data_IF_032762344831
#
_entry.id   IF_032762344831
#
_cell.length_a   1.000
_cell.length_b   1.000
_cell.length_c   1.000
_cell.angle_alpha   90.00
_cell.angle_beta   90.00
_cell.angle_gamma   90.00
#
_symmetry.space_group_name_H-M   'P 1'
#
loop_
_entity.id
_entity.type
_entity.pdbx_description
1 polymer ?
#
# COMPACT_ATOMS: atom_id res chain seq x y z
N UNK A 1 7.24 -42.44 5.26
CA UNK A 1 6.32 -40.89 5.49
C UNK A 1 6.77 -39.95 4.39
N UNK A 2 5.61 -39.09 3.54
CA UNK A 2 6.39 -38.53 2.13
C UNK A 2 6.55 -36.96 2.66
N UNK A 3 7.33 -36.46 1.87
CA UNK A 3 7.85 -35.21 2.89
C UNK A 3 7.29 -34.10 2.05
N UNK A 4 5.83 -34.18 1.26
CA UNK A 4 4.95 -33.36 0.37
C UNK A 4 3.62 -34.09 2.11
N UNK A 5 3.66 -34.79 1.74
CA UNK A 5 2.15 -34.68 3.25
C UNK A 5 2.90 -33.88 4.82
N UNK A 6 4.29 -34.11 4.95
CA UNK A 6 4.41 -33.40 6.12
C UNK A 6 4.44 -31.85 6.02
N UNK A 7 5.25 -31.49 4.89
CA UNK A 7 4.77 -29.87 4.48
C UNK A 7 2.85 -29.47 4.68
N UNK A 8 2.32 -30.35 3.72
CA UNK A 8 0.80 -30.14 3.78
C UNK A 8 0.17 -30.30 5.10
N UNK A 9 0.59 -30.78 5.99
CA UNK A 9 0.23 -30.84 7.54
C UNK A 9 1.11 -29.83 8.33
N UNK A 10 2.34 -29.08 8.09
CA UNK A 10 3.09 -28.04 8.53
C UNK A 10 1.92 -26.55 7.93
N UNK A 11 1.57 -26.72 6.53
CA UNK A 11 1.13 -25.64 6.33
C UNK A 11 -0.63 -25.58 6.59
N UNK A 12 -1.26 -26.69 6.50
CA UNK A 12 -2.77 -26.62 6.96
C UNK A 12 -2.60 -26.41 8.78
N UNK A 13 -1.61 -26.07 9.45
CA UNK A 13 -1.39 -26.13 11.00
C UNK A 13 -0.93 -24.36 11.03
N UNK A 14 -0.34 -24.18 10.03
CA UNK A 14 -0.32 -22.41 10.04
C UNK A 14 -0.85 -21.52 9.86
N UNK A 15 -1.11 -20.54 11.08
CA UNK A 15 -1.53 -19.09 10.83
C UNK A 15 -1.46 -17.96 10.03
N UNK A 16 -0.20 -18.25 9.55
CA UNK A 16 0.89 -17.53 8.84
C UNK A 16 1.12 -17.88 7.56
N UNK A 17 1.15 -17.37 6.59
CA UNK A 17 2.52 -18.03 5.36
C UNK A 17 3.54 -18.13 5.73
N UNK A 18 4.50 -19.51 5.41
CA UNK A 18 5.71 -19.88 5.63
C UNK A 18 6.58 -19.92 4.75
N UNK A 19 7.41 -19.40 4.71
CA UNK A 19 9.05 -19.45 3.87
C UNK A 19 9.32 -20.39 3.65
N UNK A 20 10.06 -20.68 2.65
CA UNK A 20 10.35 -22.16 2.37
C UNK A 20 11.79 -22.77 3.47
N UNK A 21 12.38 -21.41 4.03
CA UNK A 21 13.49 -21.66 4.91
C UNK A 21 12.83 -22.40 6.63
N UNK A 22 11.47 -21.45 6.53
CA UNK A 22 10.82 -21.62 7.88
C UNK A 22 10.01 -23.36 8.02
N UNK A 23 9.67 -23.64 7.03
CA UNK A 23 9.22 -24.54 6.54
C UNK A 23 10.50 -25.96 6.53
N UNK A 24 11.39 -26.02 6.15
CA UNK A 24 12.83 -26.72 6.19
C UNK A 24 13.21 -26.24 7.45
N UNK A 25 13.16 -25.54 8.44
CA UNK A 25 13.50 -25.34 10.05
C UNK A 25 12.66 -26.32 10.66
N UNK A 26 11.26 -26.15 10.46
CA UNK A 26 10.31 -26.97 11.20
C UNK A 26 10.54 -28.20 10.89
N UNK A 27 10.64 -29.01 9.64
CA UNK A 27 10.88 -30.74 9.48
C UNK A 27 12.53 -31.13 10.27
N UNK A 28 13.23 -30.09 9.84
CA UNK A 28 14.84 -30.62 10.45
C UNK A 28 14.33 -30.71 12.11
N UNK A 29 14.02 -29.63 12.69
CA UNK A 29 13.60 -29.82 14.00
C UNK A 29 12.99 -30.36 14.48
N UNK A 30 11.81 -31.10 14.23
CA UNK A 30 11.10 -31.72 14.27
C UNK A 30 11.80 -33.65 15.27
N UNK A 31 11.59 -33.40 16.19
CA UNK A 31 12.75 -34.43 17.27
C UNK A 31 11.12 -35.19 17.92
N UNK A 32 11.63 -36.34 17.70
CA UNK A 32 10.36 -37.40 18.23
C UNK A 32 11.64 -38.74 18.85
N UNK A 33 11.74 -38.76 20.15
CA UNK A 33 12.51 -39.49 21.49
C UNK A 33 11.94 -40.63 20.36
N UNK A 34 11.09 -41.25 20.11
CA UNK A 34 10.49 -42.74 19.81
C UNK A 34 10.57 -42.68 18.00
N UNK A 35 11.43 -42.04 17.17
CA UNK A 35 11.36 -42.11 15.61
C UNK A 35 12.35 -41.13 15.10
N UNK A 36 13.47 -41.85 14.71
CA UNK A 36 14.80 -40.72 13.84
C UNK A 36 13.92 -39.82 12.66
N UNK A 37 13.87 -38.35 12.83
CA UNK A 37 13.84 -37.76 11.71
C UNK A 37 13.93 -38.24 10.40
N UNK A 38 13.26 -38.90 9.46
CA UNK A 38 14.08 -38.93 8.21
C UNK A 38 14.51 -37.85 7.33
N UNK A 39 13.98 -36.54 7.36
CA UNK A 39 14.09 -35.37 7.15
C UNK A 39 14.96 -34.05 7.49
N UNK A 40 15.39 -35.02 8.65
CA UNK A 40 16.74 -34.01 9.30
C UNK A 40 17.65 -33.67 8.50
N UNK A 41 17.85 -33.68 7.29
CA UNK A 41 18.85 -33.10 6.50
C UNK A 41 18.43 -32.52 5.58
N UNK A 42 16.54 -32.20 5.56
CA UNK A 42 15.85 -31.81 3.95
C UNK A 42 16.60 -30.46 3.56
N UNK A 43 17.16 -30.50 2.36
CA UNK A 43 17.12 -29.01 2.01
C UNK A 43 16.21 -27.95 1.45
N UNK A 44 16.51 -26.96 1.26
CA UNK A 44 15.12 -25.75 0.92
C UNK A 44 15.12 -26.10 -0.43
N UNK A 45 15.94 -26.67 -1.69
CA UNK A 45 15.78 -26.73 -2.96
C UNK A 45 14.59 -28.02 -2.73
N UNK A 46 14.80 -29.16 -2.05
CA UNK A 46 13.56 -30.26 -1.71
C UNK A 46 12.30 -29.94 -1.23
N UNK A 47 12.56 -29.26 -0.34
CA UNK A 47 11.21 -28.15 -0.18
C UNK A 47 9.90 -27.61 -0.93
N UNK A 48 10.90 -26.43 -1.62
CA UNK A 48 10.58 -25.75 -3.03
C UNK A 48 9.83 -26.83 -3.54
N UNK A 49 10.64 -27.92 -3.68
CA UNK A 49 9.59 -28.50 -5.04
C UNK A 49 8.73 -29.69 -4.70
N UNK A 50 8.76 -29.72 -3.29
CA UNK A 50 7.61 -30.59 -3.22
C UNK A 50 6.62 -29.71 -3.02
N UNK A 51 6.45 -27.98 -2.61
CA UNK A 51 5.66 -27.21 -2.20
C UNK A 51 4.98 -26.73 -4.07
N UNK A 52 6.11 -27.33 -4.89
CA UNK A 52 4.93 -27.11 -6.03
C UNK A 52 4.49 -27.96 -6.79
N UNK A 53 5.13 -29.52 -6.47
CA UNK A 53 4.10 -30.52 -6.46
C UNK A 53 2.65 -30.70 -5.69
N UNK A 54 2.97 -30.26 -4.57
CA UNK A 54 1.65 -29.90 -3.70
C UNK A 54 0.56 -28.81 -4.56
N UNK A 55 1.10 -28.22 -5.08
CA UNK A 55 0.31 -26.75 -5.82
C UNK A 55 -0.44 -27.07 -7.14
N UNK A 56 0.24 -28.52 -7.79
CA UNK A 56 0.12 -28.94 -8.80
C UNK A 56 -1.14 -30.07 -8.55
N UNK A 57 -1.06 -30.82 -7.63
CA UNK A 57 -1.64 -32.11 -7.33
C UNK A 57 -2.92 -31.55 -6.58
N UNK A 58 -3.02 -30.24 -6.19
CA UNK A 58 -4.12 -29.86 -5.77
C UNK A 58 -5.43 -29.20 -6.92
N UNK A 59 -4.51 -28.56 -7.85
CA UNK A 59 -5.38 -27.99 -9.24
C UNK A 59 -5.97 -29.21 -9.59
N UNK A 60 -4.95 -30.03 -10.03
CA UNK A 60 -5.57 -31.30 -10.01
C UNK A 60 -6.37 -32.44 -9.89
N UNK A 61 -6.80 -32.32 -8.36
CA UNK A 61 -8.27 -32.84 -7.68
C UNK A 61 -8.58 -32.58 -7.39
N UNK A 62 -8.84 -31.18 -8.36
CA UNK A 62 -9.97 -29.97 -8.25
C UNK A 62 -10.42 -29.77 -6.66
N UNK A 63 -9.74 -29.46 -5.83
CA UNK A 63 -9.62 -29.49 -4.64
C UNK A 63 -10.37 -27.98 -4.12
N UNK A 64 -11.46 -27.47 -2.90
CA UNK A 64 -12.24 -26.71 -2.75
C UNK A 64 -10.66 -25.73 -1.94
N UNK A 65 -9.43 -25.87 -1.99
CA UNK A 65 -8.58 -25.13 -1.55
C UNK A 65 -7.78 -25.30 -2.51
N UNK A 66 -6.27 -23.96 -2.38
CA UNK A 66 -5.63 -24.10 -3.08
C UNK A 66 -3.85 -23.66 -2.15
N UNK A 67 -2.83 -24.00 -2.90
CA UNK A 67 -1.50 -23.29 -2.66
C UNK A 67 -1.13 -22.18 -2.70
N UNK A 68 -1.09 -20.81 -2.52
CA UNK A 68 -1.20 -19.75 -3.00
C UNK A 68 0.67 -19.37 -2.12
N UNK A 69 1.38 -18.89 -3.18
CA UNK A 69 2.16 -18.12 -3.00
C UNK A 69 2.07 -16.68 -2.67
N UNK A 70 2.82 -15.78 -1.30
CA UNK A 70 2.90 -14.71 -1.45
C UNK A 70 4.34 -14.11 -0.78
N UNK A 71 4.13 -12.68 -0.44
CA UNK A 71 5.32 -12.20 -0.46
C UNK A 71 6.44 -12.93 0.84
N UNK A 72 5.81 -12.89 1.68
CA UNK A 72 6.14 -13.79 2.71
C UNK A 72 6.01 -15.01 2.90
N UNK A 73 5.91 -16.10 2.17
CA UNK A 73 5.54 -17.45 1.80
C UNK A 73 4.78 -18.12 1.31
N UNK A 74 4.30 -19.36 1.85
CA UNK A 74 3.25 -20.22 1.19
C UNK A 74 1.98 -20.53 2.13
N UNK A 75 0.69 -20.22 1.51
CA UNK A 75 -0.33 -20.84 2.37
C UNK A 75 -1.23 -21.21 1.95
N UNK A 76 -2.28 -22.12 2.57
CA UNK A 76 -3.05 -22.45 2.15
C UNK A 76 -4.28 -21.55 1.90
N UNK A 77 -5.34 -21.50 0.95
CA UNK A 77 -6.23 -20.51 0.66
C UNK A 77 -7.39 -21.53 0.10
N UNK A 78 -8.52 -21.01 0.45
CA UNK A 78 -9.60 -21.68 0.07
C UNK A 78 -10.06 -21.08 -1.76
N UNK A 79 -10.58 -21.93 -2.56
CA UNK A 79 -10.71 -21.27 -4.34
C UNK A 79 -11.77 -19.94 -3.86
N UNK A 80 -11.29 -19.12 -4.94
CA UNK A 80 -12.22 -18.17 -5.43
C UNK A 80 -13.65 -18.13 -5.38
N UNK A 81 -14.22 -19.13 -6.09
CA UNK A 81 -15.29 -19.31 -6.50
C UNK A 81 -15.86 -20.19 -5.26
N UNK A 82 -15.21 -20.22 -4.31
CA UNK A 82 -16.22 -20.62 -2.87
C UNK A 82 -16.50 -19.35 -2.01
N UNK A 83 -15.85 -18.29 -2.14
CA UNK A 83 -15.76 -17.33 -1.98
C UNK A 83 -17.34 -16.62 -1.08
N UNK A 84 -18.38 -16.77 -1.65
CA UNK A 84 -19.43 -16.68 -1.63
C UNK A 84 -20.13 -17.41 -0.46
N UNK A 85 -19.64 -18.65 -0.16
CA UNK A 85 -19.73 -19.20 1.31
C UNK A 85 -19.15 -19.04 2.33
N UNK A 86 -18.19 -19.07 1.79
CA UNK A 86 -16.96 -18.66 3.12
C UNK A 86 -17.00 -17.25 3.68
N UNK A 87 -17.59 -16.16 2.97
CA UNK A 87 -17.67 -14.76 3.55
C UNK A 87 -19.16 -15.12 4.64
N UNK A 88 -19.71 -16.40 4.57
CA UNK A 88 -20.83 -16.15 5.30
C UNK A 88 -20.79 -16.41 6.70
N UNK A 89 -19.34 -17.11 6.44
CA UNK A 89 -19.06 -18.08 8.19
C UNK A 89 -17.98 -16.43 9.15
N UNK A 90 -18.05 -15.53 8.00
CA UNK A 90 -17.36 -14.46 8.69
C UNK A 90 -18.07 -13.04 8.68
N UNK A 91 -19.63 -12.81 8.99
CA UNK A 91 -20.56 -12.02 8.23
C UNK A 91 -19.96 -10.22 9.15
N UNK A 92 -19.23 -10.53 9.91
CA UNK A 92 -18.23 -9.31 10.68
C UNK A 92 -17.69 -8.39 9.84
N UNK A 93 -16.99 -9.01 8.85
CA UNK A 93 -15.63 -9.20 8.31
C UNK A 93 -15.81 -8.27 6.99
N UNK A 94 -16.78 -7.38 6.58
CA UNK A 94 -16.74 -6.48 5.06
C UNK A 94 -15.98 -5.95 5.67
N UNK A 95 -14.51 -5.93 4.85
CA UNK A 95 -13.82 -5.16 4.67
C UNK A 95 -14.52 -3.63 4.14
N UNK A 96 -14.19 -2.92 4.55
CA UNK A 96 -14.73 -1.22 3.97
C UNK A 96 -14.31 -1.16 2.48
N UNK A 97 -14.12 -0.88 1.79
CA UNK A 97 -14.21 -0.93 0.73
C UNK A 97 -13.29 0.19 0.00
N UNK A 98 -12.06 0.62 -0.64
CA UNK A 98 -11.53 1.67 -0.80
C UNK A 98 -12.07 2.38 -1.93
N UNK A 99 -12.45 3.91 -1.23
CA UNK A 99 -13.12 4.39 -2.40
C UNK A 99 -12.50 4.47 -3.62
N UNK A 100 -12.58 5.18 -4.77
CA UNK A 100 -12.41 5.39 -6.06
C UNK A 100 -11.02 6.46 -5.79
N UNK A 101 -11.06 7.11 -5.24
CA UNK A 101 -10.24 8.11 -5.14
C UNK A 101 -8.78 7.62 -4.04
N UNK A 102 -9.31 6.86 -3.58
CA UNK A 102 -8.21 5.95 -2.80
C UNK A 102 -7.40 4.78 -3.29
N UNK A 103 -8.34 4.03 -3.79
CA UNK A 103 -7.39 3.47 -5.08
C UNK A 103 -6.33 4.19 -5.89
N UNK A 104 -6.82 5.53 -6.55
CA UNK A 104 -5.90 5.67 -7.55
C UNK A 104 -4.87 6.26 -6.71
N UNK A 105 -5.07 7.09 -5.62
CA UNK A 105 -3.63 7.80 -5.19
C UNK A 105 -3.02 6.23 -4.54
N UNK A 106 -3.32 5.16 -3.95
CA UNK A 106 -2.94 3.91 -3.83
C UNK A 106 -2.04 3.45 -4.81
N UNK A 107 -2.87 3.28 -6.25
CA UNK A 107 -2.06 3.03 -7.15
C UNK A 107 -0.75 3.98 -7.65
N UNK A 108 -0.62 5.37 -7.63
CA UNK A 108 0.22 6.52 -8.01
C UNK A 108 1.31 5.70 -7.29
N UNK A 109 1.23 5.76 -5.90
CA UNK A 109 2.20 5.25 -5.10
C UNK A 109 2.69 4.43 -5.35
N UNK A 110 1.58 2.90 -5.58
CA UNK A 110 2.31 1.66 -5.74
C UNK A 110 3.46 1.72 -7.38
N UNK A 111 2.81 2.07 -7.97
CA UNK A 111 3.83 2.47 -9.44
C UNK A 111 5.12 3.15 -9.42
N UNK A 112 4.90 4.46 -8.29
CA UNK A 112 5.90 5.62 -8.36
C UNK A 112 7.03 5.40 -6.85
N UNK A 113 6.75 4.68 -6.36
CA UNK A 113 7.32 4.57 -4.96
C UNK A 113 8.97 4.55 -5.28
N UNK A 114 9.83 5.19 -3.95
CA UNK A 114 9.26 6.11 -3.11
C UNK A 114 8.70 7.50 -3.88
N UNK A 115 8.13 7.91 -3.11
CA UNK A 115 7.19 9.24 -4.07
C UNK A 115 6.53 10.59 -2.54
N UNK A 116 7.23 11.57 -3.16
CA UNK A 116 6.75 12.47 -2.32
C UNK A 116 5.14 12.73 -2.36
N UNK A 117 4.19 13.46 -1.14
CA UNK A 117 3.18 13.81 -1.02
C UNK A 117 2.42 14.48 -2.22
N UNK A 118 3.38 15.94 -2.63
CA UNK A 118 3.57 17.08 -3.60
C UNK A 118 3.64 16.27 -5.11
N UNK A 119 4.08 15.27 -5.14
CA UNK A 119 4.21 14.62 -6.69
C UNK A 119 3.05 13.77 -7.02
N UNK A 120 2.43 13.29 -5.64
CA UNK A 120 1.88 12.59 -6.14
C UNK A 120 -0.14 13.53 -6.38
N UNK A 121 0.04 14.33 -5.37
CA UNK A 121 -0.85 15.85 -5.39
C UNK A 121 -0.85 16.50 -7.23
N UNK A 122 0.35 16.23 -7.77
CA UNK A 122 1.13 16.70 -8.86
C UNK A 122 -0.21 16.03 -9.96
N UNK A 123 0.32 14.39 -9.70
CA UNK A 123 -0.81 13.91 -10.95
C UNK A 123 -1.95 13.53 -10.41
N UNK A 124 -2.89 13.91 -9.09
CA UNK A 124 -3.87 13.89 -8.87
C UNK A 124 -4.85 14.93 -9.28
N UNK A 125 -3.92 16.08 -9.42
CA UNK A 125 -4.49 17.31 -9.77
C UNK A 125 -5.54 18.19 -7.89
N UNK A 126 -5.18 17.18 -7.19
CA UNK A 126 -6.17 17.63 -5.91
C UNK A 126 -5.08 17.22 -4.42
N UNK A 127 -6.17 17.79 -3.71
CA UNK A 127 -5.27 17.40 -2.49
C UNK A 127 -5.62 15.98 -2.08
N UNK A 128 -4.36 15.47 -1.55
CA UNK A 128 -4.61 14.00 -0.88
C UNK A 128 -4.63 13.61 0.42
N UNK A 129 -4.14 14.72 1.20
CA UNK A 129 -4.10 14.03 2.89
C UNK A 129 -5.18 13.57 3.63
N UNK A 130 -6.58 13.63 3.15
CA UNK A 130 -7.11 12.47 4.04
C UNK A 130 -7.21 11.52 3.40
N UNK A 131 -6.96 11.40 2.37
CA UNK A 131 -6.97 9.76 1.82
C UNK A 131 -5.30 9.45 2.31
N UNK A 132 -4.46 9.81 2.09
CA UNK A 132 -3.09 9.31 2.87
C UNK A 132 -3.24 9.05 3.72
N UNK A 133 -3.90 9.47 4.74
CA UNK A 133 -4.02 9.65 5.96
C UNK A 133 -4.94 7.85 6.33
N UNK A 134 -5.85 7.93 5.22
CA UNK A 134 -6.69 6.77 5.09
C UNK A 134 -5.57 5.60 4.70
N UNK A 135 -5.33 5.52 3.87
CA UNK A 135 -4.27 4.34 3.04
C UNK A 135 -3.09 3.72 4.54
N UNK A 136 -2.39 4.76 5.10
CA UNK A 136 -1.60 4.96 6.83
C UNK A 136 -2.63 4.11 7.35
N UNK A 137 -3.61 4.48 7.57
CA UNK A 137 -4.43 3.99 8.80
C UNK A 137 -5.01 2.56 8.69
N UNK A 138 -5.16 2.12 7.46
CA UNK A 138 -5.08 0.96 7.05
C UNK A 138 -3.80 -0.06 6.50
N UNK A 139 -2.71 0.38 6.82
CA UNK A 139 -1.88 -0.83 6.78
C UNK A 139 -1.42 -0.50 5.27
N UNK A 140 -1.67 -0.10 4.54
CA UNK A 140 -1.27 -0.09 2.78
C UNK A 140 -0.10 1.04 2.34
N UNK A 141 -0.03 2.14 2.90
CA UNK A 141 0.98 3.03 2.66
C UNK A 141 1.64 3.22 4.12
N UNK A 142 2.77 3.21 3.93
CA UNK A 142 4.16 3.78 5.24
C UNK A 142 4.72 5.05 4.99
N UNK A 143 5.62 5.70 5.70
CA UNK A 143 6.65 6.61 5.52
C UNK A 143 7.84 5.30 5.17
N UNK A 144 8.38 5.60 3.89
CA UNK A 144 9.60 5.36 3.24
C UNK A 144 11.03 6.13 3.78
N UNK A 145 10.59 7.35 4.13
CA UNK A 145 11.66 8.23 4.53
C UNK A 145 11.57 9.69 4.38
N UNK A 146 12.99 10.12 3.72
CA UNK A 146 12.89 11.76 3.54
C UNK A 146 13.37 11.94 2.48
N UNK A 147 12.95 12.86 1.63
CA UNK A 147 13.90 13.46 0.34
C UNK A 147 14.78 14.39 0.39
N UNK A 148 15.99 14.03 -0.32
CA UNK A 148 17.39 14.73 -0.56
C UNK A 148 17.14 16.10 -0.89
N UNK A 149 15.94 16.98 -0.77
CA UNK A 149 15.75 18.41 -1.92
C UNK A 149 14.97 19.21 -0.55
N UNK A 150 15.27 20.16 -1.17
CA UNK A 150 15.06 21.57 -0.04
C UNK A 150 13.82 21.10 0.29
N UNK A 151 13.42 21.29 1.61
CA UNK A 151 12.05 21.40 2.62
C UNK A 151 12.01 19.55 3.13
N UNK A 152 12.86 18.92 2.43
CA UNK A 152 13.32 17.80 2.91
C UNK A 152 11.60 16.55 3.09
N UNK A 153 10.76 16.51 2.19
CA UNK A 153 9.33 16.33 2.06
C UNK A 153 9.67 14.72 2.69
N UNK A 154 8.59 14.24 3.35
CA UNK A 154 8.38 12.76 3.26
C UNK A 154 8.30 11.99 2.28
N UNK A 155 8.83 10.86 1.99
CA UNK A 155 8.39 9.73 1.20
C UNK A 155 7.31 8.26 1.57
N UNK A 156 7.02 8.37 0.47
CA UNK A 156 5.61 7.54 0.64
C UNK A 156 6.22 6.22 0.18
N UNK A 157 5.53 5.05 0.21
CA UNK A 157 5.83 3.70 -0.46
C UNK A 157 4.80 2.49 0.60
N UNK A 158 4.35 1.56 -0.52
CA UNK A 158 3.37 0.41 -0.08
C UNK A 158 3.93 -0.28 1.00
N UNK A 159 3.26 -1.24 2.20
CA UNK A 159 3.96 -1.98 2.79
C UNK A 159 3.58 -3.50 2.22
N UNK A 160 4.11 -4.25 3.26
CA UNK A 160 3.76 -5.56 3.04
C UNK A 160 2.46 -6.23 2.64
N UNK A 161 2.03 -5.57 3.90
CA UNK A 161 0.23 -5.89 3.86
C UNK A 161 -0.73 -5.44 2.33
N UNK A 162 0.18 -4.33 1.55
CA UNK A 162 0.04 -4.09 0.60
C UNK A 162 -0.10 -5.27 -0.34
N UNK A 163 0.95 -5.96 -0.57
CA UNK A 163 1.17 -7.24 -1.65
C UNK A 163 0.60 -8.24 -1.24
N UNK A 164 -0.27 -7.99 0.38
CA UNK A 164 -0.76 -9.33 0.79
C UNK A 164 -1.92 -9.25 -0.05
N UNK A 165 -2.39 -8.28 0.76
CA UNK A 165 -3.71 -7.38 0.11
C UNK A 165 -4.34 -8.07 -0.95
N UNK A 166 -3.20 -7.66 -2.07
CA UNK A 166 -3.59 -7.46 -3.53
C UNK A 166 -3.07 -8.79 -4.53
N UNK A 167 -2.65 -9.66 -3.04
CA UNK A 167 -1.63 -11.12 -3.53
C UNK A 167 -0.93 -11.44 -4.54
N UNK A 168 0.22 -9.91 -4.41
CA UNK A 168 1.34 -9.86 -4.71
C UNK A 168 2.61 -10.85 -4.26
N UNK A 169 3.69 -11.25 -5.14
CA UNK A 169 4.63 -11.77 -4.08
C UNK A 169 5.79 -10.54 -4.17
N UNK A 170 5.48 -10.05 -5.40
CA UNK A 170 6.48 -8.38 -5.01
C UNK A 170 5.91 -7.51 -6.13
N UNK A 171 6.60 -6.32 -6.31
CA UNK A 171 5.84 -4.98 -6.90
C UNK A 171 6.08 -4.98 -8.33
N UNK A 172 6.84 -6.38 -8.80
CA UNK A 172 7.23 -6.40 -10.64
C UNK A 172 6.22 -7.23 -11.09
N UNK A 173 5.31 -7.54 -10.01
CA UNK A 173 3.95 -8.28 -10.43
C UNK A 173 3.11 -7.56 -11.33
N UNK A 174 2.83 -5.86 -10.81
CA UNK A 174 1.92 -5.14 -10.94
C UNK A 174 1.34 -5.00 -12.26
N UNK A 175 1.02 -5.04 -12.92
CA UNK A 175 0.42 -5.00 -14.14
C UNK A 175 1.08 -3.79 -14.80
N UNK A 176 1.81 -3.71 -16.18
CA UNK A 176 2.57 -2.69 -17.14
C UNK A 176 4.01 -1.71 -16.39
N UNK A 177 4.42 -2.85 -15.05
CA UNK A 177 5.16 -1.92 -14.21
C UNK A 177 5.96 -1.07 -14.92
N UNK A 178 6.51 -1.62 -15.80
CA UNK A 178 8.10 -1.09 -16.31
C UNK A 178 7.22 -0.17 -17.27
N UNK A 179 6.14 0.60 -18.01
CA UNK A 179 5.71 1.40 -19.23
C UNK A 179 5.27 2.35 -17.75
N UNK A 180 4.61 1.93 -16.75
CA UNK A 180 4.53 3.22 -15.81
C UNK A 180 5.16 3.65 -15.34
N UNK A 181 6.03 2.97 -14.75
CA UNK A 181 7.12 3.34 -14.22
C UNK A 181 8.12 4.37 -15.23
N UNK A 182 7.88 4.17 -16.59
CA UNK A 182 8.67 5.05 -17.45
C UNK A 182 8.03 6.40 -18.00
N UNK A 183 6.44 6.68 -17.61
CA UNK A 183 5.70 7.79 -18.29
C UNK A 183 6.11 8.46 -17.49
N UNK A 184 6.67 9.52 -18.00
CA UNK A 184 6.58 11.18 -17.34
C UNK A 184 5.28 11.58 -16.94
N UNK A 185 5.09 11.26 -15.77
CA UNK A 185 3.79 11.77 -14.53
C UNK A 185 4.66 13.64 -14.69
N UNK A 186 3.66 13.99 -14.02
CA UNK A 186 3.79 15.56 -13.96
C UNK A 186 4.45 15.33 -12.51
N UNK A 187 5.74 16.11 -11.96
CA UNK A 187 6.34 16.10 -10.95
C UNK A 187 6.05 17.75 -10.74
N UNK A 188 5.91 17.54 -9.18
CA UNK A 188 6.30 18.95 -8.57
C UNK A 188 7.08 19.50 -8.42
N UNK A 189 6.91 20.73 -9.92
CA UNK A 189 8.34 21.60 -9.52
C UNK A 189 8.55 22.15 -8.22
N UNK A 190 9.18 22.28 -7.57
CA UNK A 190 9.46 22.96 -6.01
C UNK A 190 9.63 24.10 -7.02
N UNK A 191 8.64 25.39 -6.34
CA UNK A 191 8.69 26.73 -6.79
C UNK A 191 9.96 26.97 -5.79
N UNK A 192 11.04 27.34 -6.58
CA UNK A 192 12.23 28.24 -6.01
C UNK A 192 11.89 29.28 -6.24
N UNK A 193 11.00 30.18 -5.20
CA UNK A 193 10.84 31.70 -5.08
C UNK A 193 12.04 32.28 -5.01
N UNK A 194 12.92 32.50 -6.00
CA UNK A 194 13.85 33.83 -6.31
C UNK A 194 13.08 34.76 -6.08
N UNK A 195 13.99 35.27 -4.46
CA UNK A 195 14.19 35.91 -4.32
C UNK A 195 15.04 37.05 -5.26
N UNK A 196 15.01 37.92 -5.79
CA UNK A 196 15.96 38.83 -6.46
C UNK A 196 14.91 39.68 -7.35
N UNK A 197 14.69 41.00 -7.50
CA UNK A 197 15.52 42.12 -7.60
C UNK A 197 15.05 43.54 -7.66
N UNK A 198 15.67 44.42 -6.55
CA UNK A 198 15.37 45.67 -6.68
C UNK A 198 15.24 46.53 -8.01
N UNK A 199 14.28 47.46 -8.05
CA UNK A 199 14.38 48.10 -9.24
C UNK A 199 13.51 49.07 -9.20
N UNK A 200 13.68 50.52 -8.04
CA UNK A 200 12.43 51.77 -8.39
C UNK A 200 13.41 52.37 -9.71
N UNK A 201 12.41 53.11 -10.51
CA UNK A 201 12.78 54.38 -9.84
C UNK A 201 10.86 55.40 -10.03
N UNK A 202 10.98 56.03 -9.02
CA UNK A 202 10.06 56.98 -9.49
C UNK A 202 10.97 58.07 -10.28
N UNK A 203 10.00 59.98 -10.14
CA UNK A 203 8.55 59.93 -9.79
C UNK A 203 8.09 60.59 -10.89
N UNK A 204 7.11 61.25 -10.26
CA UNK A 204 6.30 62.71 -10.73
C UNK A 204 5.09 62.39 -10.75
N UNK A 205 4.21 63.47 -10.34
CA UNK A 205 3.40 64.29 -10.04
C UNK A 205 2.05 64.91 -10.64
N UNK A 206 1.73 65.26 -9.74
CA UNK A 206 0.32 66.31 -9.22
C UNK A 206 -1.31 65.74 -9.93
N UNK A 207 -1.97 66.60 -8.97
CA UNK A 207 -2.22 67.22 -8.19
C UNK A 207 -3.74 66.95 -7.84
N UNK A 208 -4.28 67.82 -7.07
CA UNK A 208 -5.83 68.49 -6.62
C UNK A 208 -7.32 67.57 -6.66
N UNK A 209 -8.44 67.20 -5.44
CA UNK A 209 -8.48 68.35 -4.84
C UNK A 209 -9.47 68.15 -4.54
N UNK A 210 -10.04 68.19 -3.36
CA UNK A 210 -11.56 68.92 -2.87
C UNK A 210 -12.78 67.37 -2.71
N UNK A 211 -12.99 67.57 -1.70
CA UNK A 211 -14.06 67.97 -0.99
C UNK A 211 -15.71 67.38 -0.92
N UNK A 212 -15.93 66.88 0.17
CA UNK A 212 -16.81 67.48 1.03
C UNK A 212 -17.52 66.41 2.23
N UNK A 213 -17.41 66.26 3.54
CA UNK A 213 -18.30 66.09 4.24
C UNK A 213 -18.99 66.53 4.63
N UNK A 214 -20.30 66.36 5.20
CA UNK A 214 -20.22 64.88 6.73
C UNK A 214 -22.39 64.96 6.72
N UNK A 215 -22.19 64.49 7.50
CA UNK A 215 -23.12 64.34 8.14
C UNK A 215 -24.71 62.84 8.56
N UNK A 216 -24.73 62.10 9.59
CA UNK A 216 -25.16 61.99 10.65
C UNK A 216 -26.36 61.66 10.62
N UNK A 217 -26.63 60.40 11.64
CA UNK A 217 -27.62 59.97 12.58
C UNK A 217 -28.58 59.01 11.90
N UNK A 218 -29.08 57.90 12.40
CA UNK A 218 -29.23 58.25 13.66
C UNK A 218 -29.98 56.24 14.20
N UNK A 219 -29.64 55.45 14.99
CA UNK A 219 -30.60 54.48 15.85
C UNK A 219 -31.93 54.96 16.01
N UNK A 220 -33.33 54.02 15.93
CA UNK A 220 -33.33 53.15 17.52
C UNK A 220 -33.74 51.79 16.95
N UNK A 221 -33.56 51.10 18.24
CA UNK A 221 -33.90 50.32 18.92
C UNK A 221 -36.17 49.78 18.42
N UNK A 222 -36.35 48.82 18.62
CA UNK A 222 -37.33 48.29 18.71
C UNK A 222 -37.57 46.83 19.19
N UNK A 223 -37.85 45.71 19.82
CA UNK A 223 -38.08 45.48 21.20
C UNK A 223 -39.28 44.57 20.52
N UNK A 224 -39.79 43.26 20.77
CA UNK A 224 -41.30 42.46 21.14
C UNK A 224 -41.71 41.69 20.29
N UNK A 225 -41.73 40.75 20.27
CA UNK A 225 -42.32 39.49 21.40
C UNK A 225 -42.02 38.54 20.84
#
# INVERSE_FOLDING_TARGET
MSLVRVIEALLFSAQKPLSIREVATAIRGAEDELSPNEFSRVREAEVAAALEQLKIEYVEQQRAFQLIEKAEGWQLATDTQYAQWVRQLFPAAKPARLSAPALETLAIIAYRQPITRSDVEAVRGVNIDGVLQTLMERGLVKIAGRAEIPGRPLLYETTQFFLDHFGLRNLEELPNVEELRKRNLPVARASVAGSGDAGSPGPSASAKASGDKPTRATRPQGRGD
#
